data_IF_517625874382
#
_entry.id   IF_517625874382
#
_cell.length_a   1.000
_cell.length_b   1.000
_cell.length_c   1.000
_cell.angle_alpha   90.00
_cell.angle_beta   90.00
_cell.angle_gamma   90.00
#
_symmetry.space_group_name_H-M   'P 1'
#
loop_
_entity.id
_entity.type
_entity.pdbx_description
1 polymer ?
#
# COMPACT_ATOMS: atom_id res chain seq x y z
N UNK A 1 20.98 -1.13 11.63
CA UNK A 1 20.57 -1.13 9.34
C UNK A 1 19.31 -1.92 8.90
N UNK A 2 19.52 -3.38 9.52
CA UNK A 2 18.59 -4.37 9.03
C UNK A 2 16.83 -3.69 8.87
N UNK A 3 16.75 -3.61 10.40
CA UNK A 3 15.64 -2.52 10.41
C UNK A 3 15.01 -1.71 9.23
N UNK A 4 15.83 -0.95 8.83
CA UNK A 4 15.59 0.36 8.35
C UNK A 4 15.19 0.25 6.69
N UNK A 5 16.30 -0.96 6.42
CA UNK A 5 15.75 -1.46 4.68
C UNK A 5 14.41 -2.55 5.34
N UNK A 6 13.79 -2.81 6.32
CA UNK A 6 12.89 -3.99 6.47
C UNK A 6 11.36 -3.33 6.21
N UNK A 7 11.13 -1.49 6.40
CA UNK A 7 9.83 -1.53 6.07
C UNK A 7 9.97 -0.76 4.99
N UNK A 8 10.56 -0.50 3.76
CA UNK A 8 10.50 0.04 2.65
C UNK A 8 10.44 -1.74 1.47
N UNK A 9 11.35 -2.56 1.88
CA UNK A 9 11.09 -4.17 1.61
C UNK A 9 9.42 -4.65 1.74
N UNK A 10 9.50 -4.25 2.78
CA UNK A 10 7.50 -4.97 3.38
C UNK A 10 6.61 -4.07 2.84
N UNK A 11 6.77 -2.50 2.14
CA UNK A 11 5.95 -2.15 1.69
C UNK A 11 6.06 -2.12 -0.16
N UNK A 12 7.51 -2.82 -0.52
CA UNK A 12 7.35 -3.31 -2.08
C UNK A 12 6.71 -4.69 -1.79
N UNK A 13 7.22 -5.38 -1.03
CA UNK A 13 6.42 -6.67 -0.82
C UNK A 13 4.68 -6.79 -0.51
N UNK A 14 4.20 -6.04 0.34
CA UNK A 14 3.13 -5.24 -0.13
C UNK A 14 2.12 -5.07 -1.44
N UNK A 15 2.76 -3.95 -1.91
CA UNK A 15 2.41 -3.74 -3.55
C UNK A 15 2.71 -4.59 -4.62
N UNK A 16 4.08 -5.57 -4.49
CA UNK A 16 3.54 -6.72 -4.86
C UNK A 16 2.35 -7.72 -5.05
N UNK A 17 2.88 -7.87 -4.06
CA UNK A 17 1.40 -9.07 -3.59
C UNK A 17 0.48 -8.20 -3.90
N UNK A 18 0.32 -7.22 -3.56
CA UNK A 18 -1.35 -6.68 -4.29
C UNK A 18 -1.33 -6.67 -5.79
N UNK A 19 0.06 -6.65 -6.66
CA UNK A 19 0.13 -6.46 -8.51
C UNK A 19 0.12 -8.13 -8.63
N UNK A 20 -0.02 -8.69 -8.50
CA UNK A 20 0.18 -10.72 -8.25
C UNK A 20 -1.16 -10.91 -8.52
N UNK A 21 -1.34 -12.18 -8.90
CA UNK A 21 -2.67 -13.30 -8.83
C UNK A 21 -3.37 -13.50 -7.34
N UNK A 22 -4.57 -12.91 -7.23
CA UNK A 22 -5.82 -13.14 -6.05
C UNK A 22 -6.36 -14.51 -6.12
N UNK A 23 -7.24 -14.27 -7.19
CA UNK A 23 -7.79 -15.70 -7.57
C UNK A 23 -6.96 -16.31 -9.26
N UNK A 24 -6.41 -16.72 -8.57
CA UNK A 24 -6.00 -17.93 -9.72
C UNK A 24 -6.95 -18.69 -10.59
N UNK A 25 -6.27 -18.68 -11.24
CA UNK A 25 -7.13 -19.14 -12.48
C UNK A 25 -5.98 -19.48 -13.97
N UNK A 26 -6.80 -21.23 -14.22
CA UNK A 26 -5.06 -21.75 -15.23
C UNK A 26 -5.23 -20.59 -17.16
N UNK A 27 -6.41 -20.04 -17.40
CA UNK A 27 -6.56 -19.06 -18.17
C UNK A 27 -6.09 -17.83 -18.07
N UNK A 28 -5.34 -16.98 -18.52
CA UNK A 28 -4.93 -16.06 -18.39
C UNK A 28 -5.18 -14.95 -18.00
N UNK A 29 -6.97 -15.12 -19.46
CA UNK A 29 -7.43 -13.38 -19.53
C UNK A 29 -8.82 -13.91 -17.78
N UNK A 30 -8.76 -15.01 -17.19
CA UNK A 30 -9.83 -15.11 -15.93
C UNK A 30 -8.75 -15.12 -14.76
N UNK A 31 -7.38 -14.70 -14.53
CA UNK A 31 -6.92 -14.50 -13.60
C UNK A 31 -6.91 -13.41 -13.09
N UNK A 32 -7.67 -12.92 -11.99
CA UNK A 32 -7.84 -11.83 -11.09
C UNK A 32 -6.77 -11.47 -10.37
N UNK A 33 -6.36 -10.23 -11.04
CA UNK A 33 -4.52 -9.75 -10.31
C UNK A 33 -5.57 -8.62 -9.10
N UNK A 34 -4.81 -8.34 -8.26
CA UNK A 34 -5.09 -7.56 -7.23
C UNK A 34 -5.96 -5.89 -7.51
N UNK A 35 -5.43 -5.93 -8.68
CA UNK A 35 -5.24 -4.41 -9.11
C UNK A 35 -6.79 -4.56 -9.96
N UNK A 36 -7.06 -5.57 -10.14
CA UNK A 36 -8.37 -5.56 -10.83
C UNK A 36 -9.84 -5.98 -9.93
N UNK A 37 -9.17 -6.56 -8.53
CA UNK A 37 -10.31 -6.82 -7.77
C UNK A 37 -11.47 -5.57 -7.94
N UNK A 38 -10.87 -4.71 -7.42
CA UNK A 38 -11.97 -3.56 -7.02
C UNK A 38 -12.65 -3.13 -8.16
N UNK A 39 -12.48 -3.33 -9.61
CA UNK A 39 -13.22 -3.25 -10.31
C UNK A 39 -14.67 -4.27 -10.36
N UNK A 40 -13.53 -5.60 -10.37
CA UNK A 40 -14.53 -6.79 -10.04
C UNK A 40 -15.64 -6.99 -9.03
N UNK A 41 -14.81 -6.66 -7.71
CA UNK A 41 -15.80 -6.27 -6.77
C UNK A 41 -17.41 -5.28 -6.63
N UNK A 42 -17.12 -4.40 -7.86
CA UNK A 42 -18.30 -3.33 -8.03
C UNK A 42 -18.93 -4.15 -8.85
N UNK A 43 -19.11 -5.59 -9.34
CA UNK A 43 -19.81 -6.21 -10.15
C UNK A 43 -20.59 -7.29 -9.31
N UNK A 44 -20.67 -7.50 -8.30
CA UNK A 44 -20.93 -8.14 -7.06
C UNK A 44 -21.88 -7.32 -6.42
N UNK A 45 -22.40 -6.23 -7.32
CA UNK A 45 -23.58 -5.10 -6.16
C UNK A 45 -25.12 -6.28 -5.60
N UNK A 46 -25.09 -7.73 -6.70
CA UNK A 46 -26.29 -8.32 -6.42
C UNK A 46 -26.11 -9.19 -5.00
N UNK A 47 -24.45 -9.56 -4.88
CA UNK A 47 -24.05 -10.12 -3.64
C UNK A 47 -24.67 -10.12 -2.12
N UNK A 48 -25.16 -10.82 -1.12
CA UNK A 48 -25.21 -10.23 0.06
C UNK A 48 -23.89 -10.45 0.35
N UNK A 49 -23.15 -9.24 0.38
CA UNK A 49 -21.65 -8.97 1.06
C UNK A 49 -22.07 -7.92 2.49
N UNK A 50 -21.82 -8.71 3.71
CA UNK A 50 -22.02 -7.64 4.39
C UNK A 50 -21.38 -6.63 4.76
N UNK A 51 -21.83 -5.45 5.47
CA UNK A 51 -21.41 -4.06 5.53
C UNK A 51 -20.11 -4.23 6.39
N UNK A 52 -18.92 -3.86 7.13
CA UNK A 52 -18.75 -2.48 5.50
C UNK A 52 -18.38 -2.76 4.20
N UNK A 53 -18.13 -4.18 3.84
CA UNK A 53 -17.08 -4.78 2.82
C UNK A 53 -17.93 -4.72 1.46
N UNK A 54 -19.41 -4.61 1.46
CA UNK A 54 -19.96 -3.78 0.38
C UNK A 54 -19.59 -2.90 -0.71
N UNK A 55 -18.49 -1.59 0.27
CA UNK A 55 -17.97 -0.67 -0.78
C UNK A 55 -16.48 -1.30 -1.13
N UNK A 56 -16.40 -0.90 -2.00
CA UNK A 56 -15.38 -1.74 -2.76
C UNK A 56 -13.49 -1.42 -2.04
N UNK A 57 -13.98 -0.01 -1.94
CA UNK A 57 -13.01 1.16 -2.03
C UNK A 57 -11.69 1.04 -0.80
N UNK A 58 -12.50 -0.71 0.23
CA UNK A 58 -11.47 -0.80 1.08
C UNK A 58 -10.25 -1.60 0.72
N UNK A 59 -10.39 -1.68 -0.71
CA UNK A 59 -9.40 -2.81 -1.33
C UNK A 59 -8.17 -1.56 -1.82
N UNK A 60 -8.60 -0.43 -1.49
CA UNK A 60 -7.38 0.73 -2.20
C UNK A 60 -6.42 0.77 -1.04
N UNK A 61 -6.77 0.47 0.50
CA UNK A 61 -6.11 0.73 1.72
C UNK A 61 -4.60 0.29 1.63
N UNK A 62 -4.22 -0.70 0.93
CA UNK A 62 -3.22 -1.48 0.71
C UNK A 62 -2.02 -1.09 -0.07
N UNK A 63 -2.58 -0.56 -1.10
CA UNK A 63 -1.66 0.15 -2.16
C UNK A 63 -1.55 2.17 -1.53
N UNK A 64 -2.48 2.26 -0.78
CA UNK A 64 -2.36 3.59 -0.27
C UNK A 64 -0.92 3.81 0.84
N UNK A 65 -1.78 2.37 1.79
CA UNK A 65 -0.32 2.53 2.69
C UNK A 65 1.27 1.92 2.30
N UNK A 66 1.33 1.55 1.40
CA UNK A 66 2.44 1.04 0.33
C UNK A 66 3.05 2.46 0.06
N UNK A 67 2.23 3.21 -0.53
CA UNK A 67 2.66 4.63 -1.38
C UNK A 67 2.90 5.55 -0.42
N UNK A 68 2.15 5.45 0.24
CA UNK A 68 2.84 6.67 1.50
C UNK A 68 3.72 6.05 2.49
N UNK A 69 3.93 4.96 2.80
CA UNK A 69 5.16 4.65 3.42
C UNK A 69 6.84 4.70 2.52
N UNK A 70 6.54 4.22 0.61
CA UNK A 70 7.84 4.38 0.48
C UNK A 70 7.77 6.20 0.12
N UNK A 71 6.51 6.97 -0.08
CA UNK A 71 7.36 8.64 -0.35
C UNK A 71 7.97 8.78 0.66
N UNK A 72 7.34 8.85 2.38
CA UNK A 72 7.91 9.32 3.50
C UNK A 72 9.25 8.89 3.63
N UNK A 73 9.34 7.71 3.37
CA UNK A 73 11.10 6.80 3.40
C UNK A 73 12.06 7.60 2.21
N UNK A 74 11.23 7.49 1.11
CA UNK A 74 12.40 8.58 -0.05
C UNK A 74 12.91 9.40 0.25
N UNK A 75 12.74 10.50 1.05
CA UNK A 75 13.13 11.28 1.71
C UNK A 75 13.38 11.08 3.12
N UNK A 76 13.83 10.27 3.91
CA UNK A 76 14.15 10.14 5.11
C UNK A 76 15.14 10.59 5.24
N UNK A 77 16.02 11.23 5.74
CA UNK A 77 16.81 12.45 6.43
C UNK A 77 17.84 11.50 7.57
N UNK A 78 18.73 9.99 6.93
CA UNK A 78 20.01 9.48 7.46
C UNK A 78 20.24 8.46 6.83
N UNK A 79 20.96 8.32 5.64
CA UNK A 79 21.90 7.37 5.60
C UNK A 79 22.92 7.28 6.65
N UNK A 80 23.31 6.41 7.48
CA UNK A 80 24.11 6.08 8.24
C UNK A 80 25.89 6.00 7.26
N UNK A 81 26.98 6.49 7.70
CA UNK A 81 27.80 6.41 7.14
C UNK A 81 28.48 5.89 6.38
N UNK A 82 29.70 6.57 5.36
CA UNK A 82 29.92 6.08 4.13
C UNK A 82 29.12 6.11 2.79
N UNK A 83 27.78 5.75 2.94
CA UNK A 83 27.19 5.56 1.33
C UNK A 83 27.49 6.81 0.46
N UNK A 84 28.02 6.71 -0.92
CA UNK A 84 27.96 7.56 -1.63
C UNK A 84 27.04 8.19 -1.84
N UNK A 85 26.91 9.84 -1.90
CA UNK A 85 26.05 10.56 -1.88
C UNK A 85 24.74 10.56 -3.22
N UNK A 86 25.28 9.75 -4.20
CA UNK A 86 24.93 9.69 -5.53
C UNK A 86 24.04 7.96 -5.42
N UNK A 87 24.59 7.21 -4.64
CA UNK A 87 23.82 6.27 -4.29
C UNK A 87 22.55 6.16 -3.49
N UNK A 88 22.42 7.11 -2.32
CA UNK A 88 21.60 7.79 -1.77
C UNK A 88 20.01 8.32 -2.27
N UNK A 89 21.01 9.45 -3.54
CA UNK A 89 19.81 9.84 -4.04
C UNK A 89 19.19 8.73 -5.41
N UNK A 90 19.67 8.16 -5.91
CA UNK A 90 19.35 7.34 -6.63
C UNK A 90 18.21 6.15 -5.68
N UNK A 91 18.83 5.44 -4.29
CA UNK A 91 17.72 4.89 -3.87
C UNK A 91 16.45 5.79 -3.38
N UNK A 92 16.55 6.79 -2.92
CA UNK A 92 15.46 8.06 -2.70
C UNK A 92 14.87 8.25 -4.15
N UNK A 93 15.27 8.37 -5.33
CA UNK A 93 14.32 8.56 -6.43
C UNK A 93 13.67 6.98 -6.96
N UNK A 94 14.51 6.41 -6.71
CA UNK A 94 13.87 4.63 -7.00
C UNK A 94 12.12 4.49 -5.80
N UNK A 95 12.31 4.86 -4.86
CA UNK A 95 11.19 5.04 -3.59
C UNK A 95 10.03 5.44 -3.97
N UNK A 96 10.48 7.17 -4.25
CA UNK A 96 9.85 7.91 -5.03
C UNK A 96 8.67 7.62 -6.16
N UNK A 97 9.70 6.89 -7.43
CA UNK A 97 9.41 6.65 -8.30
C UNK A 97 8.28 5.63 -8.30
N UNK A 98 8.61 4.60 -7.18
CA UNK A 98 7.93 3.70 -6.67
C UNK A 98 6.25 3.81 -6.13
N UNK A 99 6.60 4.75 -5.02
CA UNK A 99 5.42 5.20 -4.43
C UNK A 99 4.22 6.09 -5.62
N UNK A 100 4.81 6.59 -6.41
CA UNK A 100 3.62 7.03 -7.65
C UNK A 100 3.34 6.07 -8.42
N UNK A 101 4.19 5.37 -8.77
CA UNK A 101 3.54 4.12 -9.52
C UNK A 101 2.64 3.04 -8.67
N UNK A 102 2.84 3.03 -7.68
CA UNK A 102 1.80 2.40 -6.79
C UNK A 102 0.60 2.95 -6.41
N UNK A 103 0.73 4.25 -6.38
CA UNK A 103 -0.58 5.18 -5.82
C UNK A 103 -1.19 5.23 -7.47
N UNK A 104 -0.79 5.10 -8.62
CA UNK A 104 -1.08 5.09 -9.72
C UNK A 104 -2.26 3.71 -10.34
N UNK A 105 -1.85 2.61 -9.36
CA UNK A 105 -2.56 1.86 -9.49
C UNK A 105 -3.89 1.58 -8.79
N UNK A 106 -3.86 2.47 -7.96
CA UNK A 106 -5.35 3.20 -7.05
C UNK A 106 -6.60 3.58 -7.80
N UNK A 107 -6.43 4.01 -9.36
CA UNK A 107 -7.56 4.57 -10.12
C UNK A 107 -7.89 3.45 -10.94
N UNK A 108 -9.01 3.51 -11.14
CA UNK A 108 -10.18 2.57 -11.72
C UNK A 108 -9.41 1.74 -12.95
N UNK A 109 -9.83 1.10 -13.40
CA UNK A 109 -8.60 0.05 -14.46
C UNK A 109 -9.32 1.40 -15.84
N UNK A 110 -10.86 1.11 -16.13
CA UNK A 110 -11.73 2.21 -17.07
C UNK A 110 -11.20 3.31 -16.79
N UNK A 111 -10.05 4.39 -16.21
CA UNK A 111 -9.90 5.79 -15.52
C UNK A 111 -9.72 6.42 -16.99
N UNK A 112 -10.46 7.55 -17.14
CA UNK A 112 -11.12 8.52 -18.12
C UNK A 112 -11.10 9.73 -17.50
N UNK A 113 -10.04 11.11 -17.79
CA UNK A 113 -10.39 12.28 -17.16
C UNK A 113 -11.74 12.15 -17.37
N UNK A 114 -12.87 12.40 -17.71
CA UNK A 114 -14.12 12.24 -17.96
C UNK A 114 -14.70 12.10 -16.90
N UNK A 115 -14.55 10.73 -16.39
CA UNK A 115 -15.29 10.15 -15.33
C UNK A 115 -14.37 10.12 -13.91
N UNK A 116 -13.26 10.58 -13.93
CA UNK A 116 -13.30 10.62 -12.29
C UNK A 116 -14.14 11.27 -11.13
N UNK A 117 -15.16 12.50 -11.51
CA UNK A 117 -15.80 12.59 -10.63
C UNK A 117 -17.23 11.87 -10.68
N UNK A 118 -17.20 10.69 -11.26
CA UNK A 118 -18.33 10.06 -10.98
C UNK A 118 -18.21 9.28 -9.40
N UNK A 119 -19.27 9.36 -8.75
CA UNK A 119 -19.23 8.85 -7.09
C UNK A 119 -18.96 7.74 -7.24
N UNK A 120 -19.04 6.39 -8.35
CA UNK A 120 -18.19 4.79 -7.82
C UNK A 120 -16.91 5.56 -8.00
N UNK A 121 -16.16 6.26 -8.73
CA UNK A 121 -14.63 6.14 -8.96
C UNK A 121 -14.41 7.76 -7.99
N UNK A 122 -15.14 8.62 -6.83
CA UNK A 122 -14.46 9.32 -6.55
C UNK A 122 -14.00 9.14 -5.38
N UNK A 123 -13.85 8.04 -4.95
CA UNK A 123 -13.29 7.80 -3.51
C UNK A 123 -11.59 6.91 -3.84
N UNK A 124 -11.93 6.78 -5.08
CA UNK A 124 -10.61 6.19 -5.49
C UNK A 124 -9.53 7.43 -6.02
N UNK A 125 -10.02 8.11 -7.19
CA UNK A 125 -9.45 9.62 -7.42
C UNK A 125 -9.02 10.35 -6.39
N UNK A 126 -9.88 10.07 -5.06
CA UNK A 126 -9.26 10.84 -3.27
C UNK A 126 -8.23 10.19 -3.34
N UNK A 127 -7.80 8.84 -3.15
CA UNK A 127 -6.94 7.71 -2.61
C UNK A 127 -6.17 8.23 -3.54
N UNK A 128 -6.05 8.10 -4.70
CA UNK A 128 -5.09 8.44 -5.65
C UNK A 128 -3.93 10.04 -5.45
N UNK A 129 -5.62 11.04 -5.19
CA UNK A 129 -4.68 12.33 -5.25
C UNK A 129 -4.23 12.75 -3.65
N UNK A 130 -4.59 11.88 -2.93
CA UNK A 130 -4.04 12.13 -1.95
C UNK A 130 -2.62 11.45 -1.66
N UNK A 131 -2.50 10.31 -1.96
CA UNK A 131 -1.35 9.23 -1.88
C UNK A 131 -0.12 10.30 -3.09
N UNK A 132 -0.49 10.86 -4.30
CA UNK A 132 0.01 11.40 -4.67
C UNK A 132 0.85 13.25 -4.00
N UNK A 133 -0.10 13.53 -3.89
CA UNK A 133 -0.18 14.79 -3.16
C UNK A 133 1.18 14.92 -1.95
N UNK A 134 1.13 13.72 -1.17
CA UNK A 134 1.70 13.09 -0.17
C UNK A 134 3.04 13.25 -1.09
N UNK A 135 3.48 12.41 -1.71
CA UNK A 135 4.34 11.74 -2.58
C UNK A 135 4.92 13.42 -3.00
N UNK A 136 4.13 14.34 -3.22
CA UNK A 136 4.63 15.78 -4.27
C UNK A 136 5.56 16.32 -3.53
N UNK A 137 4.78 16.28 -1.69
CA UNK A 137 5.14 17.19 -0.73
C UNK A 137 5.72 16.04 0.47
N UNK A 138 6.51 15.07 0.32
CA UNK A 138 7.28 14.34 0.52
C UNK A 138 8.44 14.78 1.15
N UNK A 139 9.56 16.07 0.19
CA UNK A 139 10.86 16.60 0.30
C UNK A 139 10.31 17.23 1.75
N UNK A 140 9.04 17.61 1.74
CA UNK A 140 8.57 18.65 2.76
C UNK A 140 8.29 18.45 4.32
N UNK A 141 7.72 17.07 3.82
CA UNK A 141 6.65 16.24 4.89
C UNK A 141 7.38 15.16 5.67
N UNK A 142 8.43 14.21 4.84
CA UNK A 142 9.36 13.10 5.61
C UNK A 142 9.64 13.76 6.85
N UNK A 143 10.26 14.41 7.15
CA UNK A 143 11.37 14.69 8.80
C UNK A 143 10.00 14.74 9.65
N UNK A 144 8.78 15.07 9.15
CA UNK A 144 8.02 14.76 10.10
C UNK A 144 6.92 13.70 10.48
N UNK A 145 6.26 13.53 8.96
CA UNK A 145 5.78 11.93 9.37
C UNK A 145 6.04 11.19 9.43
N UNK A 146 7.64 10.80 8.95
CA UNK A 146 8.52 9.80 9.11
C UNK A 146 9.18 9.91 10.89
N UNK A 147 8.88 10.57 11.96
CA UNK A 147 9.06 10.98 12.96
C UNK A 147 7.71 10.47 13.62
N UNK A 148 6.58 10.58 13.18
CA UNK A 148 5.10 10.24 13.23
C UNK A 148 4.79 8.86 13.00
N UNK A 149 5.87 7.73 12.28
CA UNK A 149 5.62 6.63 11.10
C UNK A 149 5.25 5.57 12.35
N UNK A 150 5.70 5.20 13.34
CA UNK A 150 5.05 4.47 14.54
C UNK A 150 3.68 4.72 15.21
N UNK A 151 3.19 5.70 14.67
CA UNK A 151 1.89 6.23 15.17
C UNK A 151 0.54 6.09 14.04
N UNK A 152 1.01 6.17 12.87
CA UNK A 152 -0.09 6.28 12.15
C UNK A 152 0.35 4.51 11.04
N UNK A 153 1.45 4.08 11.01
CA UNK A 153 1.95 3.13 9.97
C UNK A 153 1.49 1.53 10.49
N UNK A 154 1.43 1.45 11.77
CA UNK A 154 0.81 0.09 12.81
C UNK A 154 -0.52 0.31 11.89
N UNK A 155 -1.56 1.42 12.45
CA UNK A 155 -3.17 1.25 12.14
C UNK A 155 -3.23 1.49 10.83
N UNK A 156 -2.67 1.84 10.07
CA UNK A 156 -2.68 1.77 8.42
C UNK A 156 -2.48 0.20 8.16
N UNK A 157 -1.69 -0.15 8.46
CA UNK A 157 -1.09 -1.92 7.68
C UNK A 157 -2.19 -2.72 8.60
N UNK A 158 -2.54 -2.22 10.06
CA UNK A 158 -3.73 -3.24 10.46
C UNK A 158 -4.92 -2.87 9.36
N UNK A 159 -5.36 -1.66 8.91
CA UNK A 159 -6.51 -1.84 8.34
C UNK A 159 -6.43 -2.06 7.24
N UNK A 160 -5.21 -2.03 6.35
CA UNK A 160 -5.19 -2.32 5.13
C UNK A 160 -4.70 -3.82 5.05
N UNK A 161 -4.75 -4.67 6.28
CA UNK A 161 -4.43 -6.20 6.67
C UNK A 161 -6.00 -6.44 6.82
N UNK A 162 -6.62 -5.80 7.44
CA UNK A 162 -8.25 -6.08 7.49
C UNK A 162 -9.19 -6.33 6.15
N UNK A 163 -9.05 -4.99 5.74
CA UNK A 163 -9.71 -4.70 4.25
C UNK A 163 -8.92 -5.94 3.26
N UNK A 164 -7.52 -6.38 3.30
CA UNK A 164 -7.34 -7.32 2.97
C UNK A 164 -8.03 -8.88 3.25
N UNK A 165 -7.80 -8.99 4.29
CA UNK A 165 -8.21 -10.23 4.97
C UNK A 165 -10.25 -10.63 4.53
N UNK A 166 -11.09 -9.28 4.46
CA UNK A 166 -12.41 -9.34 3.68
C UNK A 166 -12.61 -9.84 3.00
N UNK A 167 -11.53 -10.09 1.15
CA UNK A 167 -11.40 -10.43 0.34
C UNK A 167 -12.04 -11.92 0.79
N UNK A 168 -11.42 -12.71 1.79
CA UNK A 168 -11.53 -14.22 1.51
C UNK A 168 -12.79 -14.37 1.89
N UNK A 169 -13.62 -13.46 3.25
CA UNK A 169 -15.06 -13.84 3.84
C UNK A 169 -16.40 -13.90 2.69
N UNK A 170 -16.09 -12.41 2.19
CA UNK A 170 -16.85 -11.78 1.39
C UNK A 170 -16.89 -11.67 -0.10
N UNK A 171 -15.52 -12.19 -0.84
CA UNK A 171 -15.42 -12.12 -2.05
C UNK A 171 -15.06 -13.02 -2.72
N UNK A 172 -14.27 -13.76 -1.79
CA UNK A 172 -14.03 -15.27 -2.98
C UNK A 172 -15.10 -16.23 -2.82
N UNK A 173 -15.87 -16.25 -2.15
CA UNK A 173 -16.70 -17.43 -2.04
C UNK A 173 -18.07 -17.03 -3.70
N UNK A 174 -17.87 -15.53 -3.73
CA UNK A 174 -18.60 -15.05 -5.30
C UNK A 174 -17.91 -15.36 -6.60
N UNK A 175 -16.61 -15.17 -6.44
CA UNK A 175 -15.75 -15.79 -7.54
C UNK A 175 -15.95 -17.21 -7.67
N UNK A 176 -15.58 -17.92 -6.26
CA UNK A 176 -16.22 -19.87 -6.59
C UNK A 176 -17.24 -20.04 -7.08
N UNK A 177 -18.50 -19.33 -6.75
CA UNK A 177 -20.27 -19.06 -7.72
C UNK A 177 -20.13 -19.04 -8.91
N UNK A 178 -19.49 -17.53 -9.46
CA UNK A 178 -19.24 -17.22 -10.74
C UNK A 178 -18.37 -18.19 -11.64
N UNK A 179 -17.04 -18.68 -11.24
CA UNK A 179 -16.29 -19.71 -11.54
C UNK A 179 -17.17 -21.45 -11.50
N UNK A 180 -17.85 -21.60 -11.12
CA UNK A 180 -18.25 -22.73 -10.70
C UNK A 180 -17.34 -24.03 -10.05
N UNK A 181 -16.55 -23.37 -8.87
CA UNK A 181 -15.82 -24.47 -8.79
C UNK A 181 -14.91 -24.06 -7.44
N UNK A 182 -14.29 -24.61 -6.41
CA UNK A 182 -13.15 -24.31 -5.09
C UNK A 182 -12.37 -23.15 -5.59
N UNK A 183 -11.95 -21.94 -4.91
CA UNK A 183 -11.06 -21.39 -5.46
C UNK A 183 -10.26 -20.81 -3.90
N UNK A 184 -9.01 -20.80 -3.86
CA UNK A 184 -8.28 -21.03 -3.07
C UNK A 184 -7.25 -19.57 -3.58
N UNK A 185 -6.74 -18.85 -2.13
CA UNK A 185 -6.37 -17.45 -2.92
C UNK A 185 -5.06 -18.29 -3.69
N UNK A 186 -4.89 -16.60 -4.69
CA UNK A 186 -3.39 -16.92 -5.05
C UNK A 186 -2.28 -16.39 -4.41
N UNK A 187 -0.70 -16.34 -5.02
CA UNK A 187 0.43 -15.88 -4.13
C UNK A 187 0.16 -14.66 -3.76
N UNK A 188 -0.61 -13.59 -4.30
CA UNK A 188 -0.64 -12.18 -4.34
C UNK A 188 -1.45 -12.12 -2.91
N UNK A 189 -2.13 -12.97 -2.60
CA UNK A 189 -2.84 -12.77 -1.45
C UNK A 189 -2.35 -12.80 -0.12
N UNK A 190 -1.59 -13.76 0.23
CA UNK A 190 -0.25 -14.40 0.93
C UNK A 190 0.77 -13.59 1.01
N UNK A 191 1.57 -13.21 -0.15
CA UNK A 191 2.76 -11.76 -0.71
C UNK A 191 2.34 -10.44 -0.04
N UNK A 192 0.93 -10.16 -0.38
CA UNK A 192 0.13 -9.09 0.71
C UNK A 192 0.13 -8.93 1.79
N UNK A 193 -0.71 -10.25 2.97
CA UNK A 193 -0.33 -10.33 4.31
C UNK A 193 0.70 -10.29 4.42
N UNK A 194 2.04 -10.76 4.35
CA UNK A 194 2.69 -11.21 4.71
C UNK A 194 3.75 -9.59 4.75
N UNK A 195 3.55 -9.17 3.66
CA UNK A 195 4.43 -7.63 3.22
C UNK A 195 3.53 -6.46 4.61
N UNK A 196 2.01 -6.44 4.97
CA UNK A 196 1.39 -6.16 5.53
C UNK A 196 1.98 -5.82 7.34
N UNK A 197 2.13 -7.88 7.28
CA UNK A 197 2.52 -7.95 8.62
C UNK A 197 4.06 -7.44 9.22
N UNK A 198 4.95 -7.92 7.77
CA UNK A 198 6.29 -7.06 8.39
C UNK A 198 6.39 -5.54 8.66
N UNK A 199 5.60 -5.16 7.51
CA UNK A 199 5.54 -3.49 7.83
C UNK A 199 5.06 -3.06 9.22
N UNK A 200 4.09 -3.65 9.57
CA UNK A 200 3.34 -3.16 10.94
C UNK A 200 4.65 -3.52 12.08
N UNK A 201 5.23 -4.75 12.26
CA UNK A 201 6.46 -5.21 12.86
C UNK A 201 7.61 -4.22 12.91
N UNK A 202 7.74 -4.42 11.80
CA UNK A 202 9.23 -3.25 11.43
C UNK A 202 8.62 -2.19 11.98
N UNK A 203 7.85 -1.42 11.54
CA UNK A 203 6.85 0.12 12.32
C UNK A 203 6.96 -0.21 14.02
N UNK A 204 6.69 -0.77 14.40
CA UNK A 204 6.55 -1.47 15.80
C UNK A 204 7.88 -1.10 16.29
N UNK A 205 8.77 -2.33 15.93
CA UNK A 205 10.12 -2.28 16.50
C UNK A 205 11.16 -1.02 16.08
N UNK A 206 11.17 -0.18 14.95
CA UNK A 206 11.36 0.58 14.87
C UNK A 206 11.28 1.90 16.15
N UNK A 207 12.70 1.96 16.86
CA UNK A 207 12.68 3.34 17.84
C UNK A 207 12.99 4.05 17.20
N UNK A 208 12.51 5.79 17.99
CA UNK A 208 13.17 6.90 16.90
C UNK A 208 14.58 6.70 17.91
N UNK A 209 15.86 7.08 17.47
CA UNK A 209 16.72 7.55 18.37
C UNK A 209 16.49 8.74 18.60
N UNK A 210 16.59 8.65 19.84
CA UNK A 210 16.29 9.47 21.50
C UNK A 210 17.63 10.31 20.84
N UNK A 211 17.45 11.37 20.55
CA UNK A 211 18.31 12.66 20.46
C UNK A 211 18.17 12.88 21.62
N UNK A 212 19.48 12.57 22.50
CA UNK A 212 19.49 13.22 23.74
C UNK A 212 19.90 14.76 23.86
N UNK A 213 19.15 15.41 25.02
CA UNK A 213 19.36 16.60 25.11
C UNK A 213 20.45 17.51 24.48
N UNK A 214 21.57 16.40 24.94
CA UNK A 214 22.94 16.80 24.59
C UNK A 214 23.34 17.43 23.37
N UNK A 215 23.08 16.40 21.88
CA UNK A 215 22.88 16.68 20.57
C UNK A 215 22.39 18.23 20.37
N UNK A 216 21.11 18.49 20.99
CA UNK A 216 20.53 19.40 20.75
C UNK A 216 21.04 21.17 21.15
N UNK A 217 22.12 20.88 22.01
CA UNK A 217 22.72 22.05 22.79
C UNK A 217 24.29 22.17 21.87
N UNK A 218 25.04 21.08 21.12
CA UNK A 218 26.10 21.16 20.46
C UNK A 218 25.38 21.85 19.02
N UNK A 219 24.58 22.46 18.62
CA UNK A 219 24.20 22.44 17.13
C UNK A 219 23.29 23.98 17.49
N UNK A 220 23.74 24.95 18.53
CA UNK A 220 23.11 26.36 18.04
C UNK A 220 24.44 26.85 18.93
#
# INVERSE_FOLDING_TARGET
MAIRLLIPTAALLAAWGYLSAWVPHPVAGLKVLGVDLLTFCKLFTSAQIPWPWQNPVFFVLPLATASLTLSQLGWLADAPGHWHRAVVWSVRLAMWIASLFIALQILPLDWKPSNLLWTSNLLQTVGFAFCTGCALLSPLTAPTLTARARWWLPPAALAAATAHAAFLVAYLPEFARLYRQPLQPGPGFYGMALGLAVLMVAAIVSRPRTTTHLERRNRR
#
